data_IF_333506487947
#
_entry.id   IF_333506487947
#
_cell.length_a   1.000
_cell.length_b   1.000
_cell.length_c   1.000
_cell.angle_alpha   90.00
_cell.angle_beta   90.00
_cell.angle_gamma   90.00
#
_symmetry.space_group_name_H-M   'P 1'
#
loop_
_entity.id
_entity.type
_entity.pdbx_description
1 polymer ?
#
# COMPACT_ATOMS: atom_id res chain seq x y z
N UNK A 1 -10.15 -16.39 -0.65
CA UNK A 1 -10.87 -15.83 -0.18
C UNK A 1 -11.50 -14.62 -1.38
N UNK A 2 -12.96 -14.81 -1.45
CA UNK A 2 -13.67 -13.46 -3.07
C UNK A 2 -13.64 -12.07 -2.13
N UNK A 3 -12.76 -11.23 -1.77
CA UNK A 3 -12.81 -10.67 -1.38
C UNK A 3 -11.76 -9.37 -2.60
N UNK A 4 -12.12 -8.30 -2.86
CA UNK A 4 -11.31 -7.26 -3.55
C UNK A 4 -11.96 -5.64 -3.09
N UNK A 5 -11.26 -4.30 -3.02
CA UNK A 5 -11.23 -3.40 -2.04
C UNK A 5 -11.94 -2.52 -3.87
N UNK A 6 -11.24 -2.92 -5.30
CA UNK A 6 -12.23 -2.39 -6.25
C UNK A 6 -13.88 -2.62 -6.66
N UNK A 7 -13.91 -3.63 -6.07
CA UNK A 7 -15.37 -4.19 -6.48
C UNK A 7 -16.06 -4.24 -5.00
N UNK A 8 -15.40 -4.11 -3.93
CA UNK A 8 -16.48 -4.41 -2.61
C UNK A 8 -16.24 -2.69 -1.85
N UNK A 9 -14.84 -1.83 -2.16
CA UNK A 9 -15.19 -0.71 -1.55
C UNK A 9 -14.23 0.66 -2.84
N UNK A 10 -15.45 0.26 -3.68
CA UNK A 10 -14.43 1.32 -5.06
C UNK A 10 -14.23 2.27 -4.94
N UNK A 11 -13.32 2.54 -5.59
CA UNK A 11 -12.54 4.23 -5.38
C UNK A 11 -12.21 4.68 -6.84
N UNK A 12 -12.12 5.85 -7.32
CA UNK A 12 -11.78 6.43 -8.22
C UNK A 12 -12.96 6.60 -9.84
N UNK A 13 -12.72 5.57 -10.37
CA UNK A 13 -13.68 5.12 -11.65
C UNK A 13 -14.12 3.53 -11.83
N UNK A 14 -13.34 2.68 -10.60
CA UNK A 14 -13.57 1.29 -10.52
C UNK A 14 -15.12 1.24 -9.92
N UNK A 15 -15.98 1.93 -9.55
CA UNK A 15 -17.48 1.85 -9.21
C UNK A 15 -17.94 1.03 -10.53
N UNK A 16 -17.22 2.31 -11.79
CA UNK A 16 -17.97 2.04 -13.02
C UNK A 16 -17.38 1.02 -13.83
N UNK A 17 -15.93 0.03 -13.41
CA UNK A 17 -15.10 -0.65 -14.10
C UNK A 17 -15.94 -2.01 -13.50
N UNK A 18 -16.77 -2.20 -12.76
CA UNK A 18 -17.29 -3.60 -11.16
C UNK A 18 -17.66 -4.42 -13.27
N UNK A 19 -18.04 -4.49 -13.81
CA UNK A 19 -18.45 -5.52 -14.85
C UNK A 19 -17.22 -5.60 -15.72
N UNK A 20 -16.59 -5.23 -15.83
CA UNK A 20 -15.07 -5.52 -16.78
C UNK A 20 -13.92 -6.34 -16.44
N UNK A 21 -14.10 -6.57 -14.92
CA UNK A 21 -13.33 -7.74 -14.51
C UNK A 21 -13.50 -8.33 -13.40
N UNK A 22 -13.19 -9.96 -13.02
CA UNK A 22 -13.47 -10.65 -12.47
C UNK A 22 -12.36 -10.72 -11.33
N UNK A 23 -13.14 -11.09 -10.13
CA UNK A 23 -11.93 -11.16 -9.05
C UNK A 23 -11.57 -12.87 -9.04
N UNK A 24 -10.28 -12.58 -9.29
CA UNK A 24 -9.74 -14.85 -9.32
C UNK A 24 -9.67 -15.00 -8.08
N UNK A 25 -10.28 -16.11 -7.97
CA UNK A 25 -9.65 -17.06 -6.81
C UNK A 25 -9.59 -18.01 -6.78
N UNK A 26 -8.21 -18.71 -6.23
CA UNK A 26 -7.74 -20.09 -6.14
C UNK A 26 -7.71 -20.57 -4.61
N UNK A 27 -8.13 -22.25 -4.52
CA UNK A 27 -8.10 -22.53 -3.42
C UNK A 27 -7.30 -23.56 -2.58
N UNK A 28 -5.74 -23.08 -3.70
CA UNK A 28 -4.77 -24.49 -3.43
C UNK A 28 -3.93 -24.27 -1.83
N UNK A 29 -4.35 -22.52 -1.84
CA UNK A 29 -3.61 -22.04 -0.51
C UNK A 29 -2.37 -22.06 -0.44
N UNK A 30 -1.29 -22.65 -1.65
CA UNK A 30 0.55 -22.70 -1.91
C UNK A 30 0.38 -21.58 -2.24
N UNK A 31 1.78 -22.04 -2.49
CA UNK A 31 2.65 -20.67 -3.32
C UNK A 31 2.25 -20.54 -4.75
N UNK A 32 2.05 -22.14 -5.34
CA UNK A 32 1.32 -22.16 -6.93
C UNK A 32 -0.16 -21.48 -7.02
N UNK A 33 -0.72 -21.51 -6.41
CA UNK A 33 -2.03 -20.68 -6.59
C UNK A 33 -2.01 -19.21 -6.36
N UNK A 34 -1.26 -18.90 -5.08
CA UNK A 34 -0.43 -17.50 -5.39
C UNK A 34 -0.07 -16.95 -6.88
N UNK A 35 0.44 -17.77 -7.76
CA UNK A 35 1.26 -17.60 -8.76
C UNK A 35 0.42 -17.57 -9.60
N UNK A 36 -0.50 -18.35 -9.42
CA UNK A 36 -2.07 -18.50 -10.46
C UNK A 36 -2.85 -17.41 -10.66
N UNK A 37 -2.94 -16.94 -9.14
CA UNK A 37 -3.98 -15.92 -8.68
C UNK A 37 -3.35 -14.42 -9.86
N UNK A 38 -1.87 -14.59 -9.39
CA UNK A 38 -1.36 -13.31 -10.13
C UNK A 38 -1.20 -13.07 -11.22
N UNK A 39 -0.68 -14.20 -12.20
CA UNK A 39 -1.03 -14.40 -13.57
C UNK A 39 -2.53 -14.02 -13.86
N UNK A 40 -3.44 -14.52 -13.57
CA UNK A 40 -4.82 -14.39 -14.29
C UNK A 40 -5.48 -13.11 -13.78
N UNK A 41 -4.71 -12.21 -12.96
CA UNK A 41 -4.99 -10.97 -12.53
C UNK A 41 -4.33 -9.95 -13.81
N UNK A 42 -2.95 -10.49 -14.33
CA UNK A 42 -2.92 -9.57 -15.46
C UNK A 42 -3.95 -9.64 -16.28
N UNK A 43 -4.32 -11.25 -17.17
CA UNK A 43 -4.93 -10.89 -17.91
C UNK A 43 -6.30 -9.79 -17.61
N UNK A 44 -6.73 -9.78 -16.34
CA UNK A 44 -7.84 -8.63 -15.53
C UNK A 44 -7.94 -7.43 -15.89
N UNK A 45 -6.32 -7.13 -15.75
CA UNK A 45 -5.47 -6.02 -15.70
C UNK A 45 -5.74 -5.30 -17.29
N UNK A 46 -5.13 -6.35 -17.68
CA UNK A 46 -5.83 -6.24 -19.58
C UNK A 46 -6.91 -5.77 -19.83
N UNK A 47 -8.17 -6.43 -19.57
CA UNK A 47 -9.62 -6.04 -19.38
C UNK A 47 -10.11 -4.72 -18.87
N UNK A 48 -9.51 -4.25 -17.74
CA UNK A 48 -9.91 -2.82 -17.32
C UNK A 48 -9.40 -1.99 -18.28
N UNK A 49 -8.09 -2.09 -18.75
CA UNK A 49 -7.63 -1.09 -19.34
C UNK A 49 -7.87 -0.87 -20.57
N UNK A 50 -8.87 -2.35 -21.34
CA UNK A 50 -8.83 -2.23 -22.49
C UNK A 50 -10.54 -1.11 -22.59
N UNK A 51 -11.04 -1.67 -21.09
CA UNK A 51 -12.56 -1.10 -21.18
C UNK A 51 -12.38 0.27 -20.63
N UNK A 52 -11.51 1.01 -20.15
CA UNK A 52 -11.17 2.41 -19.82
C UNK A 52 -10.63 3.11 -21.59
N UNK A 53 -10.17 2.43 -22.36
CA UNK A 53 -9.33 3.00 -23.51
C UNK A 53 -10.99 3.26 -24.26
N UNK A 54 -11.84 2.22 -24.56
CA UNK A 54 -13.20 2.38 -25.22
C UNK A 54 -14.04 3.48 -24.36
N UNK A 55 -13.99 3.90 -23.41
CA UNK A 55 -15.18 4.18 -22.70
C UNK A 55 -14.34 5.77 -22.41
N UNK A 56 -13.16 6.16 -22.21
CA UNK A 56 -12.30 7.34 -22.06
C UNK A 56 -12.81 8.31 -21.82
N UNK A 57 -13.55 8.94 -20.88
CA UNK A 57 -14.12 10.98 -21.19
C UNK A 57 -13.29 11.65 -21.50
N UNK A 58 -13.85 12.61 -22.38
CA UNK A 58 -13.61 13.50 -22.97
C UNK A 58 -13.24 15.21 -21.89
N UNK A 59 -11.96 15.53 -21.68
CA UNK A 59 -12.08 16.47 -20.83
C UNK A 59 -10.59 17.09 -19.87
N UNK A 60 -10.81 17.96 -18.92
CA UNK A 60 -9.18 18.50 -18.68
C UNK A 60 -8.96 17.05 -17.96
N UNK A 61 -7.52 16.72 -17.35
CA UNK A 61 -6.74 15.93 -16.66
C UNK A 61 -6.75 16.34 -15.56
N UNK A 62 -6.51 17.75 -15.77
CA UNK A 62 -6.41 18.07 -14.13
C UNK A 62 -7.18 19.22 -13.68
N UNK A 63 -7.62 19.43 -12.43
CA UNK A 63 -8.34 20.09 -11.98
C UNK A 63 -7.63 21.63 -12.15
N UNK A 64 -8.62 22.74 -12.67
CA UNK A 64 -8.13 24.05 -12.92
C UNK A 64 -7.58 24.99 -11.69
N UNK A 65 -8.01 24.07 -10.88
CA UNK A 65 -7.99 25.19 -9.22
C UNK A 65 -6.53 24.44 -8.45
N UNK A 66 -5.34 25.83 -8.41
CA UNK A 66 -4.32 25.45 -7.27
C UNK A 66 -4.23 24.40 -6.33
N UNK A 67 -3.48 23.32 -6.43
CA UNK A 67 -3.34 21.99 -5.64
C UNK A 67 -3.22 22.93 -4.10
N UNK A 68 -2.48 23.77 -4.04
CA UNK A 68 -1.47 24.19 -3.06
C UNK A 68 -2.90 25.06 -2.15
N UNK A 69 -3.80 26.03 -2.93
CA UNK A 69 -5.04 26.39 -2.45
C UNK A 69 -5.98 25.35 -1.89
N UNK A 70 -6.46 24.35 -2.48
CA UNK A 70 -7.07 22.92 -1.93
C UNK A 70 -6.84 22.69 -0.69
N UNK A 71 -5.11 22.51 -0.35
CA UNK A 71 -4.69 21.86 0.51
C UNK A 71 -4.75 22.73 1.86
N UNK A 72 -4.67 24.05 1.63
CA UNK A 72 -5.06 25.24 2.69
C UNK A 72 -6.47 25.20 3.12
N UNK A 73 -7.02 24.96 2.27
CA UNK A 73 -8.73 25.13 2.73
C UNK A 73 -9.01 23.73 3.43
N UNK A 74 -8.17 22.42 3.28
CA UNK A 74 -9.12 21.17 3.75
C UNK A 74 -9.08 21.45 5.51
N UNK A 75 -10.31 21.22 5.52
CA UNK A 75 -10.86 21.51 7.61
C UNK A 75 -10.11 20.71 8.02
N UNK A 76 -10.23 20.56 9.33
CA UNK A 76 -9.85 19.55 10.79
C UNK A 76 -10.88 18.52 10.28
N UNK A 77 -10.45 17.94 10.12
CA UNK A 77 -11.01 16.67 9.50
C UNK A 77 -10.52 14.64 10.19
N UNK A 78 -10.89 13.55 9.90
CA UNK A 78 -9.95 12.64 9.86
C UNK A 78 -10.84 11.66 8.57
N UNK A 79 -10.02 11.21 8.00
CA UNK A 79 -10.51 10.44 6.66
C UNK A 79 -9.67 9.10 6.81
N UNK A 80 -10.42 8.19 6.08
CA UNK A 80 -9.62 6.70 6.03
C UNK A 80 -10.00 6.24 4.06
N UNK A 81 -8.95 6.25 3.59
CA UNK A 81 -8.89 5.79 2.26
C UNK A 81 -8.16 4.28 2.09
N UNK A 82 -8.98 3.34 1.23
CA UNK A 82 -8.36 1.86 1.14
C UNK A 82 -8.20 1.70 -0.31
N UNK A 83 -7.30 1.51 -0.71
CA UNK A 83 -6.59 0.92 -1.93
C UNK A 83 -6.76 -0.59 -2.00
N UNK A 84 -6.58 -1.48 -3.51
CA UNK A 84 -6.06 -2.45 -3.82
C UNK A 84 -5.04 -2.08 -4.62
N UNK A 85 -4.03 -2.41 -3.57
CA UNK A 85 -2.58 -2.57 -4.26
C UNK A 85 -2.23 -4.29 -5.06
N UNK A 86 -1.09 -4.08 -5.53
CA UNK A 86 -0.91 -5.48 -5.94
C UNK A 86 -0.44 -6.78 -5.34
N UNK A 87 -0.34 -5.67 -3.84
CA UNK A 87 -0.11 -7.30 -2.59
C UNK A 87 -1.16 -7.50 -1.80
N UNK A 88 -2.00 -6.93 -1.82
CA UNK A 88 -3.37 -6.94 -0.70
C UNK A 88 -4.02 -4.97 -0.71
N UNK A 89 -4.78 -5.45 0.36
CA UNK A 89 -4.95 -4.20 0.76
C UNK A 89 -3.98 -2.77 1.35
N UNK A 90 -3.99 -1.79 0.74
CA UNK A 90 -3.79 -0.73 1.36
C UNK A 90 -4.50 0.54 1.79
N UNK A 91 -4.26 0.81 3.24
CA UNK A 91 -4.84 2.02 3.86
C UNK A 91 -4.16 2.74 4.38
N UNK A 92 -4.79 3.98 3.85
CA UNK A 92 -4.35 5.51 4.59
C UNK A 92 -5.22 6.16 5.17
N UNK A 93 -4.49 6.47 6.74
CA UNK A 93 -5.51 7.26 7.37
C UNK A 93 -4.76 8.19 7.65
N UNK A 94 -5.72 9.56 7.84
CA UNK A 94 -5.41 10.76 7.66
C UNK A 94 -5.86 11.82 8.71
N UNK A 95 -5.52 12.61 9.60
CA UNK A 95 -6.24 13.24 10.64
C UNK A 95 -5.12 15.08 9.94
N UNK A 96 -6.33 16.07 9.37
CA UNK A 96 -5.51 17.51 9.66
C UNK A 96 -5.61 18.13 10.62
N UNK A 97 -5.40 18.90 10.25
CA UNK A 97 -5.46 20.41 11.62
C UNK A 97 -6.25 21.78 11.18
N UNK A 98 -6.30 21.54 10.07
CA UNK A 98 -7.31 22.39 9.25
C UNK A 98 -6.69 24.04 9.15
N UNK A 99 -5.49 23.92 9.04
CA UNK A 99 -4.08 24.74 8.80
C UNK A 99 -3.56 24.10 7.36
N UNK A 100 -3.56 23.64 6.53
CA UNK A 100 -3.47 23.11 5.74
C UNK A 100 -2.11 21.16 5.85
N UNK A 101 -1.67 21.57 7.46
CA UNK A 101 -1.09 20.63 7.53
C UNK A 101 -1.96 19.49 8.00
N UNK A 102 -0.91 17.91 8.01
CA UNK A 102 -1.13 16.87 8.22
C UNK A 102 -0.89 16.41 10.04
N UNK A 103 -1.86 15.99 10.66
CA UNK A 103 -1.42 15.79 12.02
C UNK A 103 -0.85 14.87 12.29
N UNK A 104 -1.97 14.00 11.67
CA UNK A 104 -1.89 12.29 11.72
C UNK A 104 -1.55 11.77 10.47
N UNK A 105 -0.79 10.77 9.61
CA UNK A 105 -0.94 10.12 8.66
C UNK A 105 -0.09 8.41 9.12
N UNK A 106 -1.27 7.75 9.22
CA UNK A 106 -1.01 6.62 8.98
C UNK A 106 -1.09 5.32 8.12
N UNK A 107 -0.14 4.78 7.78
CA UNK A 107 -0.51 4.02 6.02
C UNK A 107 -0.04 2.73 6.84
N UNK A 108 -1.15 1.65 6.71
CA UNK A 108 -0.76 0.28 6.69
C UNK A 108 -0.78 -0.40 5.27
N UNK A 109 0.38 -0.76 5.08
CA UNK A 109 0.82 -1.47 3.90
C UNK A 109 0.52 -2.71 3.93
N UNK A 110 -0.16 -3.28 2.62
CA UNK A 110 -0.42 -4.28 2.15
C UNK A 110 0.56 -5.58 3.34
N UNK A 111 1.79 -5.15 2.65
CA UNK A 111 3.14 -6.56 3.31
C UNK A 111 3.27 -6.41 4.50
N UNK A 112 2.75 -5.62 5.45
CA UNK A 112 3.35 -5.44 6.67
C UNK A 112 2.52 -6.63 7.37
N UNK A 113 1.14 -6.62 6.81
CA UNK A 113 0.52 -7.92 7.33
C UNK A 113 0.71 -8.99 6.71
N UNK A 114 1.28 -9.11 5.28
CA UNK A 114 1.63 -10.83 5.23
C UNK A 114 2.77 -11.07 5.48
N UNK A 115 3.35 -10.57 6.32
CA UNK A 115 5.01 -10.65 7.09
C UNK A 115 4.43 -11.59 8.12
N UNK A 116 3.35 -10.94 8.82
CA UNK A 116 3.52 -11.80 9.94
C UNK A 116 2.53 -13.10 9.70
N UNK A 117 1.66 -13.62 8.68
CA UNK A 117 1.49 -14.64 7.79
C UNK A 117 3.14 -15.63 7.55
N UNK A 118 3.80 -15.01 7.74
CA UNK A 118 5.03 -15.66 6.92
C UNK A 118 5.82 -16.75 7.67
N UNK A 119 5.75 -16.20 9.22
CA UNK A 119 6.08 -17.35 10.49
C UNK A 119 5.60 -18.58 10.48
N UNK A 120 4.18 -18.76 10.33
CA UNK A 120 3.21 -20.14 10.20
C UNK A 120 3.34 -20.99 8.77
N UNK A 121 3.69 -19.94 7.44
CA UNK A 121 4.13 -20.51 6.15
C UNK A 121 4.93 -21.44 5.99
N UNK A 122 6.19 -20.82 7.64
CA UNK A 122 7.64 -22.12 7.06
C UNK A 122 7.42 -23.33 8.37
N UNK A 123 6.65 -23.38 8.89
CA UNK A 123 6.49 -24.33 9.88
C UNK A 123 6.57 -25.69 9.13
N UNK A 124 7.39 -27.08 9.25
CA UNK A 124 7.68 -27.98 8.27
C UNK A 124 7.88 -27.50 7.24
N UNK A 125 8.44 -26.94 6.60
CA UNK A 125 9.43 -26.63 5.15
C UNK A 125 10.64 -26.94 5.14
N UNK A 126 11.16 -27.26 4.20
CA UNK A 126 12.67 -27.41 3.68
C UNK A 126 13.11 -25.61 3.91
N UNK A 127 14.08 -25.76 3.85
CA UNK A 127 15.33 -24.57 3.94
C UNK A 127 15.30 -24.37 2.60
N UNK A 128 15.49 -25.10 1.50
CA UNK A 128 15.10 -24.84 0.13
C UNK A 128 13.73 -23.78 -0.22
N UNK A 129 12.54 -24.42 0.76
CA UNK A 129 11.68 -23.64 -0.12
C UNK A 129 11.11 -22.30 0.49
N UNK A 130 11.78 -22.24 1.19
CA UNK A 130 12.40 -20.21 2.13
C UNK A 130 12.05 -19.10 1.34
N UNK A 131 13.13 -19.22 -0.13
CA UNK A 131 13.44 -18.28 -0.99
C UNK A 131 11.98 -18.18 -1.68
N UNK A 132 10.91 -19.30 -2.25
CA UNK A 132 9.96 -19.29 -2.92
C UNK A 132 8.67 -18.69 -1.77
N UNK A 133 8.81 -19.38 -0.53
CA UNK A 133 7.81 -18.98 0.51
C UNK A 133 7.83 -17.46 0.48
N UNK A 134 8.77 -16.87 0.44
CA UNK A 134 9.25 -15.23 0.97
C UNK A 134 8.73 -14.77 -0.43
N UNK A 135 9.05 -15.04 -1.28
CA UNK A 135 8.94 -14.58 -2.66
C UNK A 135 7.46 -14.34 -3.45
N UNK A 136 6.75 -15.26 -2.70
CA UNK A 136 5.48 -15.54 -2.88
C UNK A 136 4.33 -14.60 -1.75
N UNK A 137 4.88 -13.86 -1.28
CA UNK A 137 4.47 -12.73 -0.49
C UNK A 137 4.90 -11.25 -0.76
N UNK A 138 5.51 -11.46 -2.08
CA UNK A 138 6.28 -9.77 -2.67
C UNK A 138 6.66 -9.45 -1.74
N UNK A 139 7.53 -9.08 -1.04
CA UNK A 139 7.72 -8.25 0.20
C UNK A 139 8.24 -6.93 -0.31
N UNK A 140 7.81 -5.82 -0.04
CA UNK A 140 8.19 -4.46 -0.48
C UNK A 140 9.01 -4.20 0.84
N UNK A 141 10.72 -4.17 1.05
CA UNK A 141 11.03 -3.46 2.42
C UNK A 141 11.06 -2.83 2.47
N UNK A 142 10.97 -1.70 1.34
CA UNK A 142 10.85 0.23 1.49
C UNK A 142 9.95 0.42 2.33
N UNK A 143 8.35 -0.73 1.91
CA UNK A 143 6.97 -0.22 2.77
C UNK A 143 6.97 -0.75 4.19
N UNK A 144 7.80 -1.41 4.44
CA UNK A 144 8.06 -1.95 5.66
C UNK A 144 9.40 -1.50 6.41
N UNK A 145 10.19 -0.55 6.09
CA UNK A 145 10.87 0.15 6.72
C UNK A 145 10.78 1.26 8.07
N UNK A 146 10.35 0.35 9.50
CA UNK A 146 10.20 1.36 10.12
C UNK A 146 11.60 1.28 10.96
N UNK A 147 12.48 2.62 10.96
CA UNK A 147 13.62 2.56 11.42
C UNK A 147 13.65 2.52 13.01
N UNK A 148 14.38 1.12 13.52
CA UNK A 148 14.99 0.67 14.92
C UNK A 148 15.97 1.09 14.70
N UNK A 149 16.93 2.01 15.67
CA UNK A 149 18.55 1.97 15.49
C UNK A 149 18.84 1.60 16.95
N UNK A 150 19.31 -0.22 16.68
CA UNK A 150 20.07 -0.76 17.87
C UNK A 150 21.39 -0.69 17.99
N UNK A 151 21.65 0.05 18.93
CA UNK A 151 23.11 0.31 19.78
C UNK A 151 23.75 -0.92 20.21
N UNK A 152 24.27 -2.25 19.81
CA UNK A 152 24.22 -3.44 19.84
C UNK A 152 25.81 -3.46 21.72
N UNK A 153 26.48 -2.26 21.34
CA UNK A 153 27.59 -2.40 22.52
C UNK A 153 27.40 -1.88 23.59
N UNK A 154 25.54 -1.03 23.79
CA UNK A 154 25.05 -0.02 25.21
C UNK A 154 23.92 -1.00 25.41
N UNK A 155 23.67 -2.27 24.20
CA UNK A 155 21.88 -2.56 24.69
C UNK A 155 21.09 -1.95 24.35
N UNK A 156 21.16 -0.31 24.00
CA UNK A 156 19.63 0.27 23.37
C UNK A 156 19.05 0.19 22.58
N UNK A 157 17.95 -0.41 22.65
CA UNK A 157 17.16 0.20 21.16
C UNK A 157 16.25 1.43 20.97
N UNK A 158 16.69 2.41 20.65
CA UNK A 158 15.61 3.41 20.16
C UNK A 158 15.18 3.61 18.87
N UNK A 159 13.54 3.96 19.01
CA UNK A 159 12.96 3.81 17.67
C UNK A 159 12.84 5.21 17.11
N UNK A 160 13.63 5.49 15.73
CA UNK A 160 13.65 6.76 15.53
C UNK A 160 12.40 7.26 15.41
N UNK A 161 11.79 8.24 16.07
CA UNK A 161 10.36 8.87 15.67
C UNK A 161 10.49 10.17 15.03
N UNK A 162 9.47 10.33 13.91
CA UNK A 162 9.22 11.60 13.28
C UNK A 162 9.60 13.06 13.61
N UNK A 163 10.39 13.23 14.58
CA UNK A 163 10.46 14.56 15.68
C UNK A 163 11.98 14.36 15.47
N UNK A 164 12.64 13.11 16.20
CA UNK A 164 14.11 12.91 16.07
C UNK A 164 14.39 12.91 14.36
N UNK A 165 14.06 12.24 13.84
CA UNK A 165 14.11 12.21 12.20
C UNK A 165 14.49 13.49 11.65
N UNK A 166 13.76 14.64 11.84
CA UNK A 166 13.00 16.00 11.55
C UNK A 166 14.64 16.63 11.90
N UNK A 167 14.29 16.58 13.43
CA UNK A 167 15.91 17.07 13.46
C UNK A 167 17.28 17.15 12.78
N UNK A 168 17.38 15.73 12.91
CA UNK A 168 18.25 15.12 12.10
C UNK A 168 18.89 15.57 11.04
N UNK A 169 17.82 15.66 10.00
CA UNK A 169 17.89 16.36 8.37
C UNK A 169 17.87 17.79 8.40
N UNK A 170 17.26 18.46 9.61
CA UNK A 170 17.21 19.83 9.55
C UNK A 170 18.87 20.20 9.82
N UNK A 171 19.61 19.54 10.87
CA UNK A 171 21.11 19.34 11.17
C UNK A 171 22.04 19.35 10.08
N UNK A 172 21.65 18.51 9.21
CA UNK A 172 22.49 18.26 7.93
C UNK A 172 22.79 19.04 6.58
N UNK A 173 21.26 19.89 6.81
CA UNK A 173 21.06 20.78 5.37
C UNK A 173 21.55 22.16 5.88
N UNK A 174 21.32 22.64 7.51
CA UNK A 174 22.11 23.65 7.62
C UNK A 174 23.71 23.74 7.73
N UNK A 175 24.24 22.76 7.25
CA UNK A 175 25.93 22.46 7.37
C UNK A 175 26.48 22.56 6.20
N UNK A 176 25.60 23.07 5.28
CA UNK A 176 26.39 23.29 3.66
C UNK A 176 26.00 24.57 3.64
#
# INVERSE_FOLDING_TARGET
VDIDVRRDHPYAAYDELKRDFSVVVERGCDVYARTEVRILEIFESINIIRAILDRLPDGPIRPKENVFRLMRGIPEGEAISLVEAPRGELLYFVKTDGSGGLKRLKVRTPTFSNLIGLKPMLIGCEIADVPVIVASIDPCLSCTNRLIVIDQERGESNVIDVDSLRHRVRRRWMRQ
#
